data_IF_697797672239
#
_entry.id   IF_697797672239
#
_cell.length_a   1.000
_cell.length_b   1.000
_cell.length_c   1.000
_cell.angle_alpha   90.00
_cell.angle_beta   90.00
_cell.angle_gamma   90.00
#
_symmetry.space_group_name_H-M   'P 1'
#
loop_
_entity.id
_entity.type
_entity.pdbx_description
1 polymer ?
#
# COMPACT_ATOMS: atom_id res chain seq x y z
N UNK A 1 -41.33 13.43 -45.97
CA UNK A 1 -40.87 12.01 -44.91
C UNK A 1 -40.32 13.55 -43.36
N UNK A 2 -41.05 14.22 -42.53
CA UNK A 2 -40.56 14.89 -41.56
C UNK A 2 -39.84 14.24 -40.37
N UNK A 3 -38.92 14.57 -40.62
CA UNK A 3 -37.70 13.94 -39.55
C UNK A 3 -38.00 14.25 -38.35
N UNK A 4 -38.47 14.10 -37.26
CA UNK A 4 -39.08 14.66 -36.02
C UNK A 4 -37.72 14.28 -35.10
N UNK A 5 -37.06 15.41 -35.35
CA UNK A 5 -35.93 16.05 -34.60
C UNK A 5 -35.96 16.27 -33.07
N UNK A 6 -36.02 15.47 -32.19
CA UNK A 6 -35.88 15.51 -30.87
C UNK A 6 -34.78 16.04 -30.39
N UNK A 7 -35.18 17.08 -30.33
CA UNK A 7 -34.42 17.95 -28.94
C UNK A 7 -34.15 17.60 -27.88
N UNK A 8 -32.60 17.70 -26.90
CA UNK A 8 -32.56 17.60 -25.76
C UNK A 8 -33.29 18.84 -24.71
N UNK A 9 -34.22 18.76 -23.95
CA UNK A 9 -34.22 20.13 -23.27
C UNK A 9 -33.08 20.48 -22.06
N UNK A 10 -33.29 21.76 -22.12
CA UNK A 10 -32.23 22.74 -21.20
C UNK A 10 -32.34 21.86 -19.95
N UNK A 11 -34.03 22.02 -19.21
CA UNK A 11 -34.32 20.76 -18.01
C UNK A 11 -33.61 19.32 -18.10
N UNK A 12 -34.08 18.95 -18.85
CA UNK A 12 -33.27 17.57 -18.91
C UNK A 12 -31.29 17.27 -18.95
N UNK A 13 -30.79 18.51 -19.10
CA UNK A 13 -29.45 18.95 -18.66
C UNK A 13 -28.88 19.12 -17.68
N UNK A 14 -29.97 20.15 -17.15
CA UNK A 14 -29.88 20.95 -16.07
C UNK A 14 -30.04 19.74 -14.67
N UNK A 15 -31.20 18.76 -14.80
CA UNK A 15 -31.28 17.53 -13.36
C UNK A 15 -29.94 16.90 -13.89
N UNK A 16 -29.80 16.31 -14.64
CA UNK A 16 -28.74 14.98 -15.41
C UNK A 16 -27.33 15.50 -14.09
N UNK A 17 -26.79 16.92 -14.71
CA UNK A 17 -25.16 17.77 -14.09
C UNK A 17 -25.59 17.66 -12.61
N UNK A 18 -27.18 18.10 -11.97
CA UNK A 18 -26.89 18.09 -10.59
C UNK A 18 -27.01 16.66 -9.58
N UNK A 19 -27.62 15.26 -10.29
CA UNK A 19 -27.51 13.97 -10.23
C UNK A 19 -26.14 13.26 -10.14
N UNK A 20 -25.70 14.06 -11.23
CA UNK A 20 -23.75 13.70 -11.12
C UNK A 20 -23.31 14.16 -10.18
N UNK A 21 -23.68 15.40 -9.92
CA UNK A 21 -23.24 16.55 -9.20
C UNK A 21 -22.64 15.67 -7.56
N UNK A 22 -24.29 15.21 -6.99
CA UNK A 22 -24.48 14.83 -6.24
C UNK A 22 -23.77 13.29 -5.57
N UNK A 23 -24.23 12.42 -6.73
CA UNK A 23 -23.11 11.40 -6.53
C UNK A 23 -21.50 11.40 -7.05
N UNK A 24 -21.21 12.36 -6.98
CA UNK A 24 -19.74 12.26 -7.15
C UNK A 24 -18.97 12.93 -6.21
N UNK A 25 -19.93 14.11 -5.50
CA UNK A 25 -19.88 14.40 -4.51
C UNK A 25 -19.08 13.25 -3.13
N UNK A 26 -20.13 12.52 -2.93
CA UNK A 26 -19.74 11.25 -1.89
C UNK A 26 -19.00 10.34 -2.52
N UNK A 27 -18.75 9.22 -4.06
CA UNK A 27 -17.82 9.11 -4.30
C UNK A 27 -16.58 9.15 -4.25
N UNK A 28 -16.22 10.47 -5.12
CA UNK A 28 -15.11 11.06 -4.88
C UNK A 28 -14.37 10.69 -3.60
N UNK A 29 -14.33 11.18 -2.24
CA UNK A 29 -13.57 10.92 -0.76
C UNK A 29 -13.67 9.49 -0.67
N UNK A 30 -14.74 8.85 -0.93
CA UNK A 30 -14.80 7.53 -0.54
C UNK A 30 -14.07 6.24 -1.34
N UNK A 31 -13.99 7.19 -2.82
CA UNK A 31 -12.90 5.67 -3.36
C UNK A 31 -11.31 6.42 -3.20
N UNK A 32 -11.24 7.96 -2.96
CA UNK A 32 -9.89 8.10 -2.71
C UNK A 32 -9.46 7.20 -0.76
N UNK A 33 -10.45 7.16 -0.15
CA UNK A 33 -10.06 6.77 0.96
C UNK A 33 -10.01 4.88 1.04
N UNK A 34 -10.71 4.32 0.11
CA UNK A 34 -10.83 3.03 -0.34
C UNK A 34 -9.42 2.54 -0.76
N UNK A 35 -8.93 3.31 -1.92
CA UNK A 35 -7.35 3.09 -2.79
C UNK A 35 -6.69 3.42 -1.60
N UNK A 36 -6.70 4.39 -0.33
CA UNK A 36 -5.62 4.59 0.46
C UNK A 36 -5.35 3.09 1.63
N UNK A 37 -6.59 2.79 1.63
CA UNK A 37 -6.47 1.62 2.42
C UNK A 37 -6.25 0.26 1.46
N UNK A 38 -5.95 0.07 0.06
CA UNK A 38 -5.24 -0.86 -0.34
C UNK A 38 -4.07 -0.99 -0.34
N UNK A 39 -3.73 0.70 -0.65
CA UNK A 39 -2.05 0.79 -0.64
C UNK A 39 -1.96 0.47 0.98
N UNK A 40 -2.26 0.63 1.67
CA UNK A 40 -1.94 -0.17 3.45
C UNK A 40 -1.95 -1.39 3.43
N UNK A 41 -2.90 -1.89 3.03
CA UNK A 41 -3.12 -3.64 2.71
C UNK A 41 -1.78 -3.97 2.04
N UNK A 42 -1.44 -3.35 0.95
CA UNK A 42 -0.36 -4.19 0.03
C UNK A 42 1.19 -3.97 1.10
N UNK A 43 1.49 -2.90 1.89
CA UNK A 43 2.39 -2.58 2.67
C UNK A 43 2.78 -3.70 3.40
N UNK A 44 1.25 -3.80 4.40
CA UNK A 44 1.15 -4.88 5.16
C UNK A 44 1.16 -6.57 4.50
N UNK A 45 0.92 -6.54 3.42
CA UNK A 45 1.56 -8.15 2.93
C UNK A 45 2.65 -7.90 2.65
N UNK A 46 3.52 -6.83 2.18
CA UNK A 46 4.34 -7.09 2.01
C UNK A 46 5.55 -7.21 3.06
N UNK A 47 4.82 -6.71 3.90
CA UNK A 47 5.84 -6.39 5.27
C UNK A 47 5.66 -8.11 5.79
N UNK A 48 4.42 -9.10 6.29
CA UNK A 48 4.32 -10.11 6.22
C UNK A 48 5.05 -10.99 5.31
N UNK A 49 5.24 -11.14 4.20
CA UNK A 49 6.12 -11.84 3.28
C UNK A 49 7.70 -11.23 3.33
N UNK A 50 8.09 -10.03 3.30
CA UNK A 50 9.49 -9.57 4.03
C UNK A 50 9.69 -10.66 5.44
N UNK A 51 8.94 -10.82 6.45
CA UNK A 51 9.26 -11.53 7.59
C UNK A 51 9.37 -13.00 6.77
N UNK A 52 9.08 -13.96 6.27
CA UNK A 52 8.95 -14.84 5.79
C UNK A 52 10.62 -14.99 5.35
N UNK A 53 11.06 -13.99 4.24
CA UNK A 53 12.41 -13.89 4.01
C UNK A 53 13.62 -13.67 4.41
N UNK A 54 13.02 -12.98 5.85
CA UNK A 54 13.96 -13.08 7.01
C UNK A 54 14.24 -13.99 7.55
N UNK A 55 13.04 -14.92 8.14
CA UNK A 55 13.19 -16.49 9.11
C UNK A 55 13.84 -16.93 7.87
N UNK A 56 13.80 -17.00 6.69
CA UNK A 56 14.29 -17.98 5.44
C UNK A 56 16.25 -17.54 5.93
N UNK A 57 16.56 -16.60 5.74
CA UNK A 57 17.58 -16.09 5.99
C UNK A 57 18.63 -16.27 7.01
N UNK A 58 17.58 -15.99 8.05
CA UNK A 58 18.27 -16.26 9.73
C UNK A 58 18.45 -17.61 9.49
N UNK A 59 17.64 -18.58 8.73
CA UNK A 59 17.67 -20.00 9.08
C UNK A 59 19.45 -20.54 8.46
N UNK A 60 19.87 -20.16 7.30
CA UNK A 60 21.09 -19.98 6.56
C UNK A 60 21.87 -19.59 7.18
N UNK A 61 21.79 -18.27 7.55
CA UNK A 61 22.89 -17.51 8.20
C UNK A 61 23.53 -17.45 9.34
N UNK A 62 22.79 -18.24 10.03
CA UNK A 62 23.16 -18.48 12.01
C UNK A 62 22.28 -17.64 12.32
N UNK A 63 21.30 -17.48 12.88
CA UNK A 63 20.43 -16.37 13.07
C UNK A 63 20.32 -15.10 12.84
N UNK A 64 21.63 -14.49 11.98
CA UNK A 64 21.67 -13.06 11.63
C UNK A 64 20.35 -12.87 10.30
N UNK A 65 20.07 -11.41 10.44
CA UNK A 65 18.79 -10.89 9.69
C UNK A 65 19.69 -10.30 8.82
N UNK A 66 19.40 -10.05 7.33
CA UNK A 66 19.60 -9.01 6.81
C UNK A 66 18.93 -7.68 6.87
N UNK A 67 19.52 -6.68 5.93
CA UNK A 67 19.27 -5.11 6.36
C UNK A 67 19.66 -4.66 4.78
N UNK A 68 19.30 -3.18 4.73
CA UNK A 68 18.97 -2.33 3.32
C UNK A 68 17.86 -2.02 2.99
N UNK A 69 17.61 -1.61 1.87
CA UNK A 69 16.33 -1.06 1.25
C UNK A 69 16.20 -1.86 -0.14
N UNK A 70 14.96 -2.12 -0.24
CA UNK A 70 14.31 -3.00 -0.90
C UNK A 70 13.42 -2.13 -1.94
N UNK A 71 13.37 -1.88 -2.80
CA UNK A 71 12.33 -1.46 -4.04
C UNK A 71 12.08 -2.76 -5.07
N UNK A 72 10.75 -2.69 -6.05
CA UNK A 72 10.67 -3.59 -7.11
C UNK A 72 12.01 -3.37 -8.09
N UNK A 73 12.66 -2.51 -8.17
CA UNK A 73 13.76 -2.18 -9.02
C UNK A 73 15.20 -2.67 -8.57
N UNK A 74 15.19 -2.72 -7.39
CA UNK A 74 16.19 -2.99 -6.08
C UNK A 74 15.89 -4.19 -5.54
N UNK A 75 15.51 -5.08 -5.76
CA UNK A 75 15.37 -6.32 -4.71
C UNK A 75 16.62 -6.39 -3.64
N UNK A 76 16.46 -6.75 -2.98
CA UNK A 76 17.13 -6.95 -1.65
C UNK A 76 17.35 -8.68 -0.96
N UNK A 77 18.65 -9.43 -1.24
CA UNK A 77 18.26 -10.44 -1.05
C UNK A 77 17.32 -11.72 -1.48
N UNK A 78 16.58 -11.32 -2.89
CA UNK A 78 15.76 -12.06 -3.44
C UNK A 78 14.35 -11.46 -3.21
N UNK A 79 14.60 -10.92 -2.30
CA UNK A 79 12.90 -9.94 -1.84
C UNK A 79 12.53 -9.32 -2.78
N UNK A 80 11.40 -8.46 -3.52
CA UNK A 80 10.82 -7.76 -4.12
C UNK A 80 9.70 -7.15 -3.48
N UNK A 81 9.46 -5.40 -2.93
CA UNK A 81 8.24 -5.23 -3.17
C UNK A 81 7.11 -5.02 -3.86
N UNK A 82 6.14 -5.01 -3.25
CA UNK A 82 4.76 -4.53 -4.41
C UNK A 82 5.28 -3.55 -5.63
N UNK A 83 4.65 -3.08 -6.25
CA UNK A 83 4.60 -1.83 -7.10
C UNK A 83 4.12 -0.54 -5.96
N UNK A 84 5.26 0.40 -5.76
CA UNK A 84 5.12 1.73 -5.34
C UNK A 84 5.56 1.75 -4.06
N UNK A 85 5.92 0.23 -3.39
CA UNK A 85 6.22 -0.11 -1.75
C UNK A 85 7.55 0.14 -1.99
N UNK A 86 8.28 0.84 -1.31
CA UNK A 86 9.44 0.79 -0.71
C UNK A 86 9.49 0.02 0.76
N UNK A 87 10.61 -0.94 1.17
CA UNK A 87 10.96 -1.17 2.36
C UNK A 87 12.32 -1.06 2.70
N UNK A 88 12.21 -0.20 3.99
CA UNK A 88 13.71 -0.50 4.85
C UNK A 88 13.71 -1.25 5.74
N UNK A 89 14.77 -1.90 5.54
CA UNK A 89 15.41 -2.96 6.88
C UNK A 89 16.16 -3.11 7.37
N UNK A 90 16.40 -2.75 8.64
CA UNK A 90 17.28 -2.74 9.98
C UNK A 90 17.22 -3.86 10.49
N UNK A 91 18.77 -4.42 10.61
CA UNK A 91 18.71 -5.61 11.19
C UNK A 91 19.76 -4.93 12.80
N UNK A 92 19.54 -5.39 14.24
CA UNK A 92 19.63 -5.19 14.91
C UNK A 92 20.38 -6.23 15.86
N UNK A 93 21.65 -6.46 15.47
CA UNK A 93 22.83 -6.98 16.26
C UNK A 93 22.69 -7.58 17.69
N UNK A 94 22.66 -8.59 18.15
CA UNK A 94 22.56 -8.57 19.82
C UNK A 94 22.05 -10.60 19.89
N UNK A 95 22.38 -11.00 21.05
CA UNK A 95 21.48 -12.48 21.47
C UNK A 95 20.54 -11.56 21.94
N UNK A 96 18.96 -11.95 21.52
CA UNK A 96 19.30 -12.48 20.63
C UNK A 96 19.16 -11.43 19.33
N UNK A 97 19.64 -11.91 17.83
CA UNK A 97 19.52 -11.07 16.86
C UNK A 97 18.04 -10.79 16.83
N UNK A 98 17.47 -9.87 15.96
CA UNK A 98 16.26 -8.84 15.68
C UNK A 98 16.68 -7.89 14.51
N UNK A 99 15.44 -7.40 14.03
CA UNK A 99 15.21 -6.74 12.78
C UNK A 99 14.04 -5.78 13.02
N UNK A 100 13.99 -4.77 12.44
CA UNK A 100 12.92 -3.73 12.13
C UNK A 100 12.24 -3.71 10.87
N UNK A 101 11.31 -3.26 10.21
CA UNK A 101 11.25 -2.76 8.95
C UNK A 101 10.03 -1.89 8.81
N UNK A 102 10.14 -0.98 8.01
CA UNK A 102 9.08 0.29 7.42
C UNK A 102 9.62 0.09 6.17
N UNK A 103 7.74 -0.01 5.69
CA UNK A 103 7.33 0.33 4.59
C UNK A 103 6.40 0.87 4.13
N UNK A 104 6.81 1.77 2.61
CA UNK A 104 6.17 3.25 2.59
C UNK A 104 5.64 2.64 1.02
N UNK A 105 4.71 3.48 0.93
CA UNK A 105 4.19 3.54 -0.82
C UNK A 105 4.03 5.24 -1.40
N UNK A 106 4.63 5.48 -2.59
CA UNK A 106 4.52 6.35 -3.34
C UNK A 106 3.26 7.62 -3.06
N UNK A 107 2.33 6.85 -3.40
CA UNK A 107 0.48 7.50 -3.64
C UNK A 107 0.44 7.37 -2.29
N UNK A 108 0.49 7.01 -0.80
CA UNK A 108 0.21 7.02 0.60
C UNK A 108 0.91 8.03 1.37
N UNK A 109 0.61 8.41 2.57
CA UNK A 109 1.32 9.48 3.57
C UNK A 109 1.23 8.34 4.68
N UNK A 110 0.85 7.29 4.42
CA UNK A 110 0.81 6.12 5.46
C UNK A 110 2.27 5.63 5.42
N UNK A 111 2.80 4.96 6.76
CA UNK A 111 4.15 4.14 6.71
C UNK A 111 3.56 3.38 7.72
N UNK A 112 4.26 1.78 7.12
CA UNK A 112 3.68 0.65 7.90
C UNK A 112 4.88 0.57 8.57
N UNK A 113 4.86 0.23 9.71
CA UNK A 113 6.39 -1.09 10.23
C UNK A 113 5.95 -2.28 11.52
N UNK A 114 6.71 -2.75 11.62
CA UNK A 114 6.66 -4.43 12.11
C UNK A 114 6.86 -4.49 13.45
N UNK A 115 7.22 -2.92 14.11
CA UNK A 115 7.53 -2.50 15.63
C UNK A 115 8.88 -2.91 15.82
N UNK A 116 9.17 -2.30 16.95
CA UNK A 116 10.54 -2.85 17.62
C UNK A 116 9.94 -3.82 18.70
N UNK A 117 9.20 -4.43 19.01
CA UNK A 117 8.46 -5.41 19.61
C UNK A 117 8.01 -6.65 19.05
N UNK A 118 8.33 -7.95 19.80
CA UNK A 118 8.82 -9.20 18.95
C UNK A 118 7.36 -9.66 18.84
N UNK A 119 6.40 -9.38 18.58
CA UNK A 119 5.04 -9.74 18.19
C UNK A 119 4.30 -10.21 16.93
N UNK A 120 5.27 -9.23 16.16
CA UNK A 120 4.85 -9.69 14.57
C UNK A 120 3.27 -8.38 14.31
N UNK A 121 2.93 -7.73 15.30
CA UNK A 121 2.15 -6.64 14.82
C UNK A 121 2.45 -5.69 14.03
N UNK A 122 2.03 -5.72 12.56
CA UNK A 122 2.32 -4.76 11.96
C UNK A 122 1.31 -3.39 11.74
N UNK A 123 1.74 -2.20 12.46
CA UNK A 123 1.25 -1.12 12.68
C UNK A 123 1.52 0.22 11.36
N UNK A 124 0.07 1.07 11.19
CA UNK A 124 0.89 1.56 9.72
C UNK A 124 -0.32 3.09 10.65
N UNK A 125 0.89 4.07 10.22
CA UNK A 125 0.44 5.70 10.77
C UNK A 125 0.46 6.92 9.72
#
# INVERSE_FOLDING_TARGET
MYSNKKGFTLIELLIVVVIIGILAAIAIPKFASTKDKAYVAAMKSDLRNLATYEEQYAADNNGAYFGGSATMATPLQGFSPSQNVSITVTNVAGPPSSWTATATHSQSAKTCDNGVTAQGVITCT
#
